data_IF_620781980061
#
_entry.id   IF_620781980061
#
_cell.length_a   1.000
_cell.length_b   1.000
_cell.length_c   1.000
_cell.angle_alpha   90.00
_cell.angle_beta   90.00
_cell.angle_gamma   90.00
#
_symmetry.space_group_name_H-M   'P 1'
#
loop_
_entity.id
_entity.type
_entity.pdbx_description
1 polymer ?
#
# COMPACT_ATOMS: atom_id res chain seq x y z
N UNK A 1 -15.61 4.69 78.58
CA UNK A 1 -14.20 5.79 78.55
C UNK A 1 -13.19 5.01 77.92
N UNK A 2 -12.40 6.04 77.02
CA UNK A 2 -11.00 6.38 76.45
C UNK A 2 -10.83 5.13 75.70
N UNK A 3 -10.45 5.19 74.14
CA UNK A 3 -9.24 6.07 73.88
C UNK A 3 -9.01 6.52 72.57
N UNK A 4 -9.30 7.58 71.58
CA UNK A 4 -8.81 7.67 70.17
C UNK A 4 -8.19 8.52 70.21
N UNK A 5 -6.74 7.75 69.89
CA UNK A 5 -5.57 8.55 69.26
C UNK A 5 -5.44 9.04 68.23
N UNK A 6 -4.55 10.14 68.14
CA UNK A 6 -4.82 10.63 66.79
C UNK A 6 -3.67 10.36 65.85
N UNK A 7 -3.79 9.98 64.73
CA UNK A 7 -2.57 9.57 63.58
C UNK A 7 -2.90 10.60 62.50
N UNK A 8 -1.71 11.58 62.51
CA UNK A 8 -1.56 12.50 61.23
C UNK A 8 -0.93 12.01 60.23
N UNK A 9 -1.30 11.86 59.09
CA UNK A 9 -0.47 11.69 57.89
C UNK A 9 -1.33 12.66 56.81
N UNK A 10 -0.25 13.41 56.20
CA UNK A 10 -0.07 14.65 55.59
C UNK A 10 -1.45 14.05 54.05
N UNK A 11 -1.81 15.53 53.95
CA UNK A 11 -2.32 15.83 52.31
C UNK A 11 -1.87 16.72 52.11
N UNK A 12 -0.75 16.90 50.86
CA UNK A 12 -0.62 17.73 50.40
C UNK A 12 -1.43 18.99 49.22
N UNK A 13 -1.92 19.79 49.75
CA UNK A 13 -2.75 20.53 49.09
C UNK A 13 -1.84 21.10 48.30
N UNK A 14 -2.37 21.03 46.91
CA UNK A 14 -2.09 21.75 45.70
C UNK A 14 -2.49 23.15 46.17
N UNK A 15 -1.57 23.93 45.89
CA UNK A 15 -1.88 25.36 45.88
C UNK A 15 -2.95 25.79 44.34
N UNK A 16 -3.93 25.66 44.69
CA UNK A 16 -5.01 26.35 44.06
C UNK A 16 -5.01 27.61 44.53
N UNK A 17 -3.52 28.90 43.59
CA UNK A 17 -3.80 29.60 43.81
C UNK A 17 -5.07 30.54 43.40
N UNK A 18 -6.11 30.61 44.29
CA UNK A 18 -7.29 31.73 44.36
C UNK A 18 -6.66 32.91 44.01
N UNK A 19 -6.88 33.54 42.70
CA UNK A 19 -7.00 35.22 42.56
C UNK A 19 -8.14 35.87 43.34
N UNK A 20 -8.03 36.25 44.42
CA UNK A 20 -9.28 37.36 45.18
C UNK A 20 -8.90 38.62 43.92
N UNK A 21 -10.48 39.10 43.65
CA UNK A 21 -10.42 40.40 42.70
C UNK A 21 -9.81 41.71 44.06
N UNK A 22 -8.35 42.15 43.68
CA UNK A 22 -8.11 42.80 44.50
C UNK A 22 -8.18 44.12 43.39
N UNK A 23 -8.59 45.33 43.80
CA UNK A 23 -9.14 46.65 43.27
C UNK A 23 -7.90 47.58 43.58
N UNK A 24 -6.64 47.06 43.16
CA UNK A 24 -5.53 47.90 43.43
C UNK A 24 -5.46 48.26 41.47
N UNK A 25 -4.77 49.52 41.56
CA UNK A 25 -4.86 50.78 40.64
C UNK A 25 -3.07 50.39 39.56
N UNK A 26 -2.96 49.16 39.38
CA UNK A 26 -1.55 48.57 38.93
C UNK A 26 -1.76 47.25 38.19
N UNK A 27 -2.63 47.80 36.47
CA UNK A 27 -2.02 46.98 35.50
C UNK A 27 -0.88 45.90 35.46
N UNK A 28 -1.02 44.90 34.78
CA UNK A 28 0.62 44.04 34.74
C UNK A 28 1.07 45.11 33.40
N UNK A 29 2.74 45.52 34.15
CA UNK A 29 3.14 46.71 32.91
C UNK A 29 3.93 46.30 31.75
N UNK A 30 3.56 44.93 31.52
CA UNK A 30 4.49 43.94 30.56
C UNK A 30 4.02 42.79 30.11
N UNK A 31 3.69 42.63 29.19
CA UNK A 31 3.54 40.97 28.56
C UNK A 31 4.44 40.43 27.70
N UNK A 32 4.48 39.33 27.53
CA UNK A 32 5.18 38.80 26.60
C UNK A 32 4.68 38.69 25.64
N UNK A 33 5.48 38.69 24.06
CA UNK A 33 4.93 38.56 22.85
C UNK A 33 5.04 37.14 22.66
N UNK A 34 4.52 36.21 23.19
CA UNK A 34 4.73 34.67 23.09
C UNK A 34 3.09 34.57 22.83
N UNK A 35 2.83 34.21 21.63
CA UNK A 35 1.33 34.56 20.98
C UNK A 35 0.84 32.69 20.90
N UNK A 36 -0.24 33.04 22.22
CA UNK A 36 -0.75 31.95 22.59
C UNK A 36 -2.49 32.28 22.86
N UNK A 37 -3.05 32.48 22.02
CA UNK A 37 -4.17 33.66 21.72
C UNK A 37 -5.51 33.07 22.84
N UNK A 38 -6.11 33.72 23.19
CA UNK A 38 -7.56 33.66 23.71
C UNK A 38 -8.66 34.68 23.37
N UNK A 39 -9.52 34.12 22.89
CA UNK A 39 -11.09 35.30 23.16
C UNK A 39 -11.15 35.53 24.53
N UNK A 40 -11.59 37.20 24.00
CA UNK A 40 -12.43 37.68 25.23
C UNK A 40 -13.89 37.42 25.26
N UNK A 41 -14.43 37.81 25.99
CA UNK A 41 -16.13 37.95 26.40
C UNK A 41 -16.55 39.24 25.84
N UNK A 42 -15.65 39.76 25.35
CA UNK A 42 -15.81 41.22 24.21
C UNK A 42 -15.71 40.91 22.82
N UNK A 43 -15.77 39.50 22.75
CA UNK A 43 -14.71 39.05 21.32
C UNK A 43 -13.95 39.81 20.73
N UNK A 44 -13.02 39.81 21.65
CA UNK A 44 -11.52 40.11 20.63
C UNK A 44 -10.69 39.35 21.16
N UNK A 45 -9.73 38.64 19.57
CA UNK A 45 -8.53 37.61 20.30
C UNK A 45 -7.64 38.53 21.10
N UNK A 46 -6.70 38.31 22.23
CA UNK A 46 -5.96 38.74 22.44
C UNK A 46 -4.34 37.69 22.73
N UNK A 47 -3.59 37.77 22.24
CA UNK A 47 -2.28 37.50 21.75
C UNK A 47 -1.89 36.55 22.87
N UNK A 48 -1.98 36.75 24.28
CA UNK A 48 -2.41 35.83 25.18
C UNK A 48 -3.00 36.39 26.86
N UNK A 49 -3.28 35.62 27.13
CA UNK A 49 -3.73 35.71 28.83
C UNK A 49 -3.41 36.70 29.64
N UNK A 50 -1.59 37.52 29.34
CA UNK A 50 -1.46 38.58 30.21
C UNK A 50 -2.08 39.99 29.13
N UNK A 51 -2.16 39.63 27.74
CA UNK A 51 -2.84 40.82 27.12
C UNK A 51 -4.69 40.92 27.45
N UNK A 52 -5.03 39.44 27.40
CA UNK A 52 -6.46 39.86 28.01
C UNK A 52 -6.77 40.30 29.53
N UNK A 53 -5.74 40.16 30.41
CA UNK A 53 -5.25 40.70 31.85
C UNK A 53 -5.11 42.11 31.43
N UNK A 54 -5.13 42.80 30.95
CA UNK A 54 -4.12 44.02 30.98
C UNK A 54 -5.48 44.64 30.33
N UNK A 55 -6.09 44.29 29.01
CA UNK A 55 -7.44 44.95 28.52
C UNK A 55 -8.55 44.72 29.67
N UNK A 56 -8.63 43.55 30.41
CA UNK A 56 -9.66 43.99 31.46
C UNK A 56 -9.58 44.80 33.07
N UNK A 57 -8.03 45.13 32.84
CA UNK A 57 -7.55 45.94 33.72
C UNK A 57 -7.78 47.45 33.38
N UNK A 58 -7.70 47.66 32.42
CA UNK A 58 -7.65 48.92 31.61
C UNK A 58 -8.71 49.13 31.54
N UNK A 59 -9.72 48.28 31.23
CA UNK A 59 -11.27 48.68 30.72
C UNK A 59 -12.28 49.19 32.13
N UNK A 60 -13.14 49.98 31.66
CA UNK A 60 -14.18 50.35 32.96
C UNK A 60 -15.43 48.48 32.73
N UNK A 61 -15.30 48.32 31.98
CA UNK A 61 -15.90 46.71 31.86
C UNK A 61 -15.30 44.99 31.84
N UNK A 62 -15.55 44.40 32.52
CA UNK A 62 -15.62 43.13 33.02
C UNK A 62 -15.13 42.20 31.93
N UNK A 63 -13.62 41.90 31.52
CA UNK A 63 -13.40 41.48 30.14
C UNK A 63 -12.74 40.30 30.96
N UNK A 64 -13.59 39.09 30.41
CA UNK A 64 -13.20 36.97 31.25
C UNK A 64 -12.53 36.76 29.58
N UNK A 65 -11.69 35.78 30.02
CA UNK A 65 -11.55 34.70 29.45
C UNK A 65 -12.78 33.62 28.64
N UNK A 66 -13.26 33.99 27.16
CA UNK A 66 -14.69 32.92 26.97
C UNK A 66 -13.63 31.64 26.65
N UNK A 67 -12.86 31.67 25.96
CA UNK A 67 -12.28 30.07 25.25
C UNK A 67 -10.63 30.51 25.20
N UNK A 68 -10.10 29.60 25.08
CA UNK A 68 -8.59 29.56 24.32
C UNK A 68 -8.57 29.26 23.07
N UNK A 69 -7.68 30.31 22.38
CA UNK A 69 -7.61 30.58 20.69
C UNK A 69 -8.19 31.50 20.29
N UNK A 70 -8.06 32.14 18.91
CA UNK A 70 -8.62 33.28 18.69
C UNK A 70 -10.42 32.97 18.69
N UNK A 71 -10.83 34.33 18.80
CA UNK A 71 -12.63 34.65 18.50
C UNK A 71 -13.02 34.21 17.41
N UNK A 72 -13.49 33.20 16.97
CA UNK A 72 -14.51 32.78 16.22
C UNK A 72 -15.29 34.60 15.58
N UNK A 73 -15.32 34.76 14.15
CA UNK A 73 -15.65 35.84 13.34
C UNK A 73 -17.31 35.69 13.49
N UNK A 74 -18.09 36.24 14.06
CA UNK A 74 -19.75 36.16 14.21
C UNK A 74 -20.02 36.40 12.74
N UNK A 75 -19.96 35.72 11.91
CA UNK A 75 -20.78 35.96 10.57
C UNK A 75 -21.98 36.44 11.44
N UNK A 76 -23.01 37.47 11.25
CA UNK A 76 -24.43 37.28 11.42
C UNK A 76 -24.83 36.56 9.79
N UNK A 77 -25.62 35.69 10.13
CA UNK A 77 -26.49 35.66 9.16
C UNK A 77 -27.76 35.87 9.16
N UNK A 78 -27.88 37.01 8.50
CA UNK A 78 -29.22 37.82 7.80
C UNK A 78 -29.47 37.65 6.07
N UNK A 79 -29.76 36.29 6.34
CA UNK A 79 -31.13 36.26 5.50
C UNK A 79 -31.67 34.63 5.88
N UNK A 80 -33.15 35.04 6.22
CA UNK A 80 -34.15 34.12 5.97
C UNK A 80 -34.39 33.30 4.67
N UNK A 81 -33.53 32.46 4.22
CA UNK A 81 -34.32 31.69 3.13
C UNK A 81 -33.70 30.16 3.40
N UNK A 82 -34.35 29.24 3.11
CA UNK A 82 -33.89 28.01 3.26
C UNK A 82 -33.18 27.45 2.04
N UNK A 83 -32.37 28.08 1.32
CA UNK A 83 -31.16 27.31 0.58
C UNK A 83 -29.93 27.38 1.31
N UNK A 84 -29.41 26.26 0.93
CA UNK A 84 -28.24 25.96 1.56
C UNK A 84 -27.05 27.37 1.12
N UNK A 85 -26.69 27.95 2.03
CA UNK A 85 -25.72 29.54 1.53
C UNK A 85 -24.41 29.24 1.20
N UNK A 86 -24.16 28.83 -0.45
CA UNK A 86 -22.52 28.18 -0.47
C UNK A 86 -21.86 29.59 -0.27
N UNK A 87 -20.83 28.88 0.39
CA UNK A 87 -19.73 29.78 0.93
C UNK A 87 -18.97 30.17 -0.21
N UNK A 88 -18.97 31.43 -0.38
CA UNK A 88 -18.52 32.53 -1.84
C UNK A 88 -16.60 32.75 -0.91
N UNK A 89 -15.82 32.63 0.16
CA UNK A 89 -15.66 33.12 0.82
C UNK A 89 -14.34 32.28 0.51
N UNK A 90 -13.62 32.38 -0.02
CA UNK A 90 -12.63 31.01 -0.45
C UNK A 90 -10.82 31.84 -0.53
N UNK A 91 -9.78 31.28 -0.38
CA UNK A 91 -8.16 31.69 -0.06
C UNK A 91 -8.14 31.93 -1.70
N UNK A 92 -7.12 32.78 -1.76
CA UNK A 92 -6.81 33.11 -2.73
C UNK A 92 -5.45 32.09 -3.33
N UNK A 93 -5.14 30.71 -2.46
CA UNK A 93 -3.92 29.72 -3.30
C UNK A 93 -4.51 29.13 -4.56
N UNK A 94 -3.50 28.86 -5.52
CA UNK A 94 -3.72 28.29 -6.48
C UNK A 94 -3.01 26.54 -6.07
N UNK A 95 -3.84 25.83 -6.04
CA UNK A 95 -3.89 24.51 -5.75
C UNK A 95 -5.23 24.05 -6.90
N UNK A 96 -5.00 24.33 -7.91
CA UNK A 96 -5.69 23.69 -9.32
C UNK A 96 -6.64 22.62 -9.16
N UNK A 97 -7.87 22.13 -9.38
CA UNK A 97 -8.76 21.41 -9.39
C UNK A 97 -9.40 21.26 -10.79
N UNK A 98 -10.01 20.17 -11.30
CA UNK A 98 -10.52 20.07 -12.48
C UNK A 98 -12.04 19.62 -12.02
N UNK A 99 -12.82 20.47 -11.93
CA UNK A 99 -14.40 20.31 -12.54
C UNK A 99 -14.70 19.53 -13.54
N UNK A 100 -16.15 18.40 -13.30
CA UNK A 100 -16.92 17.68 -14.22
C UNK A 100 -17.48 18.71 -15.35
N UNK A 101 -17.43 20.10 -15.10
CA UNK A 101 -17.89 20.64 -16.27
C UNK A 101 -16.53 21.24 -17.62
N UNK A 102 -15.06 20.54 -16.83
CA UNK A 102 -14.20 21.18 -17.68
C UNK A 102 -13.37 21.97 -17.41
N UNK A 103 -13.89 22.82 -16.54
CA UNK A 103 -13.22 23.69 -15.74
C UNK A 103 -12.50 23.98 -14.92
N UNK A 104 -11.30 24.41 -14.88
CA UNK A 104 -10.38 24.86 -13.90
C UNK A 104 -10.89 25.69 -12.89
N UNK A 105 -10.90 25.12 -11.88
CA UNK A 105 -11.31 25.89 -10.10
C UNK A 105 -9.52 26.66 -9.57
N UNK A 106 -9.72 27.49 -8.66
CA UNK A 106 -8.41 27.84 -8.66
C UNK A 106 -7.87 26.72 -7.13
N UNK A 107 -8.58 26.59 -6.56
CA UNK A 107 -8.16 25.38 -5.54
C UNK A 107 -10.15 25.01 -5.23
N UNK A 108 -10.06 23.62 -4.47
CA UNK A 108 -11.18 23.08 -4.09
C UNK A 108 -12.37 23.99 -3.05
N UNK A 109 -12.05 25.10 -2.82
CA UNK A 109 -13.15 25.80 -2.03
C UNK A 109 -13.72 26.37 -2.80
N UNK A 110 -12.83 27.04 -4.41
CA UNK A 110 -13.72 27.67 -5.63
C UNK A 110 -14.35 26.41 -5.86
N UNK A 111 -13.73 25.24 -6.27
CA UNK A 111 -15.04 24.06 -6.85
C UNK A 111 -15.78 24.01 -6.17
N UNK A 112 -16.11 23.78 -4.57
CA UNK A 112 -17.18 23.12 -3.69
C UNK A 112 -17.91 24.94 -3.62
N UNK A 113 -17.59 25.90 -4.04
CA UNK A 113 -18.61 26.92 -4.31
C UNK A 113 -19.34 27.01 -5.29
N UNK A 114 -18.76 26.37 -6.54
CA UNK A 114 -19.49 25.88 -7.63
C UNK A 114 -20.19 24.47 -8.12
N UNK A 115 -19.71 23.39 -7.26
CA UNK A 115 -20.89 22.38 -6.57
C UNK A 115 -22.29 23.17 -6.00
N UNK A 116 -21.75 23.30 -4.98
CA UNK A 116 -23.00 23.90 -4.40
C UNK A 116 -24.00 24.89 -5.01
N UNK A 117 -23.33 26.31 -6.06
CA UNK A 117 -24.59 26.87 -6.81
C UNK A 117 -25.09 26.29 -7.97
N UNK A 118 -24.52 25.31 -8.58
CA UNK A 118 -24.47 24.40 -9.18
C UNK A 118 -25.58 23.18 -9.01
N UNK A 119 -26.06 23.26 -7.46
CA UNK A 119 -26.79 21.96 -6.90
C UNK A 119 -26.75 20.57 -7.03
N UNK A 120 -25.34 20.46 -7.02
CA UNK A 120 -24.36 19.07 -7.03
C UNK A 120 -24.19 18.77 -8.58
N UNK A 121 -24.04 19.65 -9.45
CA UNK A 121 -23.90 19.03 -10.80
C UNK A 121 -22.64 19.02 -11.36
N UNK A 122 -21.62 20.03 -10.47
CA UNK A 122 -20.05 20.02 -10.85
C UNK A 122 -19.88 19.20 -9.97
N UNK A 123 -18.69 18.56 -10.23
CA UNK A 123 -17.83 17.35 -8.75
C UNK A 123 -16.55 17.27 -9.73
N UNK A 124 -15.72 17.27 -8.56
CA UNK A 124 -14.00 17.00 -8.39
C UNK A 124 -14.21 15.88 -9.52
N UNK A 125 -13.43 15.87 -10.34
CA UNK A 125 -12.57 15.28 -11.22
C UNK A 125 -11.35 14.96 -11.15
N UNK A 126 -10.47 15.75 -10.74
CA UNK A 126 -8.84 15.64 -10.29
C UNK A 126 -8.57 16.94 -9.95
N UNK A 127 -7.45 16.14 -8.84
CA UNK A 127 -6.34 17.14 -8.64
C UNK A 127 -5.46 18.03 -9.73
N UNK A 128 -4.88 19.01 -10.06
CA UNK A 128 -4.46 20.01 -11.34
C UNK A 128 -5.36 20.33 -12.37
N UNK A 129 -4.89 21.47 -12.96
CA UNK A 129 -5.89 21.84 -13.70
C UNK A 129 -6.47 21.14 -15.07
N UNK A 130 -7.67 21.11 -15.47
CA UNK A 130 -8.28 20.44 -16.77
C UNK A 130 -7.23 20.89 -17.87
N UNK A 131 -7.21 19.51 -18.45
CA UNK A 131 -6.81 19.64 -19.97
C UNK A 131 -7.49 20.24 -20.76
N UNK A 132 -6.27 21.40 -21.25
CA UNK A 132 -6.29 22.59 -22.27
C UNK A 132 -6.84 21.74 -23.49
N UNK A 133 -7.64 21.90 -24.32
CA UNK A 133 -8.83 21.19 -25.65
C UNK A 133 -7.98 22.14 -27.03
N UNK A 134 -6.92 22.33 -26.68
CA UNK A 134 -6.37 22.77 -28.10
C UNK A 134 -5.36 21.88 -28.51
N UNK A 135 -4.88 20.37 -28.14
CA UNK A 135 -4.65 19.52 -28.96
C UNK A 135 -5.64 18.73 -28.51
N UNK A 136 -6.54 17.65 -30.01
CA UNK A 136 -7.06 17.16 -30.04
C UNK A 136 -6.78 15.64 -29.60
N UNK A 137 -7.32 14.77 -28.66
CA UNK A 137 -6.57 13.70 -28.01
C UNK A 137 -6.08 13.90 -26.63
N UNK A 138 -6.31 14.34 -25.68
CA UNK A 138 -5.60 13.66 -24.58
C UNK A 138 -5.82 12.25 -24.72
N UNK A 139 -4.96 11.23 -25.09
CA UNK A 139 -4.79 9.69 -25.29
C UNK A 139 -4.67 9.74 -23.83
N UNK A 140 -6.24 8.95 -23.46
CA UNK A 140 -6.09 8.27 -22.46
C UNK A 140 -5.03 7.32 -22.36
N UNK A 141 -4.19 7.21 -20.80
CA UNK A 141 -2.97 6.13 -20.83
C UNK A 141 -3.59 5.19 -21.22
N UNK A 142 -3.00 3.93 -21.87
CA UNK A 142 -3.12 3.23 -22.61
C UNK A 142 -2.17 2.03 -21.63
N UNK A 143 -1.45 2.89 -20.70
CA UNK A 143 -0.72 1.31 -20.02
C UNK A 143 -1.27 1.68 -18.68
N UNK A 144 -1.03 0.48 -18.49
CA UNK A 144 -1.32 0.15 -16.93
C UNK A 144 -0.57 -0.84 -16.35
N UNK A 145 -0.13 -0.79 -15.21
CA UNK A 145 0.45 -2.25 -14.27
C UNK A 145 -0.56 -3.51 -13.89
N UNK A 146 0.05 -4.28 -14.61
CA UNK A 146 -0.68 -5.79 -14.41
C UNK A 146 -1.00 -6.44 -13.30
N UNK A 147 -0.96 -5.33 -12.18
CA UNK A 147 -1.81 -5.90 -10.69
C UNK A 147 -2.77 -5.73 -10.93
N UNK A 148 -3.25 -7.20 -10.53
CA UNK A 148 -4.74 -7.86 -10.57
C UNK A 148 -4.75 -7.42 -9.41
N UNK A 149 -5.94 -6.32 -9.30
CA UNK A 149 -6.44 -5.84 -7.63
C UNK A 149 -8.08 -5.20 -8.20
N UNK A 150 -8.98 -6.01 -8.89
CA UNK A 150 -10.09 -5.97 -9.02
C UNK A 150 -10.76 -4.74 -8.39
N UNK A 151 -11.65 -3.75 -9.60
CA UNK A 151 -13.20 -3.38 -8.84
C UNK A 151 -13.99 -2.90 -10.25
N UNK A 152 -14.96 -2.76 -9.25
CA UNK A 152 -16.32 -2.48 -10.29
C UNK A 152 -16.48 -0.75 -10.68
N UNK A 153 -16.74 -0.73 -12.25
CA UNK A 153 -17.38 0.67 -12.69
C UNK A 153 -18.68 1.18 -12.48
N UNK A 154 -19.40 1.69 -12.00
CA UNK A 154 -20.69 2.35 -12.69
C UNK A 154 -21.62 1.97 -13.80
N UNK A 155 -20.52 1.38 -14.81
CA UNK A 155 -21.30 0.90 -15.68
C UNK A 155 -21.21 -0.95 -15.59
N UNK A 156 -20.87 -1.37 -14.27
CA UNK A 156 -21.34 -2.62 -14.46
C UNK A 156 -19.89 -3.89 -14.49
N UNK A 157 -18.55 -3.21 -14.91
CA UNK A 157 -17.76 -3.90 -15.63
C UNK A 157 -16.79 -3.70 -14.58
N UNK A 158 -16.30 -5.27 -14.38
CA UNK A 158 -14.88 -5.69 -13.44
C UNK A 158 -13.39 -5.05 -13.96
N UNK A 159 -13.17 -4.06 -13.77
CA UNK A 159 -11.69 -3.41 -14.24
C UNK A 159 -10.33 -4.41 -13.33
N UNK A 160 -9.35 -4.77 -14.36
CA UNK A 160 -8.30 -5.42 -13.27
C UNK A 160 -7.49 -4.74 -12.46
N UNK A 161 -7.83 -3.57 -12.35
CA UNK A 161 -7.21 -2.22 -11.59
C UNK A 161 -8.18 -1.38 -11.44
N UNK A 162 -7.10 -0.15 -10.74
CA UNK A 162 -7.82 1.04 -10.65
C UNK A 162 -7.37 1.89 -11.86
N UNK A 163 -6.54 1.49 -12.23
CA UNK A 163 -5.72 2.11 -13.27
C UNK A 163 -6.40 2.14 -14.84
N UNK A 164 -7.03 0.59 -15.02
CA UNK A 164 -7.98 0.20 -16.24
C UNK A 164 -9.40 0.80 -15.81
N UNK A 165 -10.12 0.75 -14.81
CA UNK A 165 -10.80 1.80 -14.74
C UNK A 165 -10.62 3.44 -14.93
N UNK A 166 -9.67 4.10 -14.29
CA UNK A 166 -9.31 5.35 -14.58
C UNK A 166 -9.01 5.38 -16.59
N UNK A 167 -8.87 4.35 -17.48
CA UNK A 167 -8.03 4.65 -18.36
C UNK A 167 -10.03 5.06 -18.96
N UNK A 168 -10.70 3.77 -18.60
CA UNK A 168 -11.95 3.81 -18.76
C UNK A 168 -12.95 5.09 -18.35
N UNK A 169 -13.04 5.73 -17.54
CA UNK A 169 -13.17 6.86 -16.84
C UNK A 169 -12.73 8.24 -17.92
N UNK A 170 -11.38 8.04 -18.47
CA UNK A 170 -10.95 9.11 -19.72
C UNK A 170 -11.54 9.02 -20.50
N UNK A 171 -11.89 7.86 -20.72
CA UNK A 171 -13.10 7.50 -22.33
C UNK A 171 -14.21 8.17 -22.12
N UNK A 172 -14.81 7.68 -21.49
CA UNK A 172 -16.12 8.13 -20.70
C UNK A 172 -16.51 8.46 -19.63
N UNK A 173 -16.73 9.72 -18.90
CA UNK A 173 -16.40 10.43 -17.66
C UNK A 173 -17.20 10.10 -16.99
N UNK A 174 -18.71 9.09 -17.54
CA UNK A 174 -19.82 8.60 -16.73
C UNK A 174 -19.46 7.30 -16.00
N UNK A 175 -18.38 6.73 -16.24
CA UNK A 175 -17.99 5.53 -15.71
C UNK A 175 -17.27 5.66 -14.51
N UNK A 176 -17.22 5.66 -13.32
CA UNK A 176 -17.25 5.92 -11.69
C UNK A 176 -16.80 4.46 -10.94
N UNK A 177 -15.53 4.75 -10.24
CA UNK A 177 -15.50 3.35 -9.39
C UNK A 177 -16.92 3.54 -8.70
N UNK A 178 -17.82 1.86 -8.72
CA UNK A 178 -18.78 1.66 -8.10
C UNK A 178 -18.27 1.17 -6.36
N UNK A 179 -17.58 -0.29 -6.60
CA UNK A 179 -16.86 -0.26 -5.51
C UNK A 179 -15.70 -0.88 -5.57
N UNK A 180 -14.70 -1.36 -4.56
CA UNK A 180 -13.93 -2.24 -4.64
C UNK A 180 -14.02 -3.68 -5.03
N UNK A 181 -13.29 -4.45 -5.36
CA UNK A 181 -14.06 -6.22 -6.05
C UNK A 181 -14.82 -6.06 -7.30
N UNK A 182 -14.68 -7.07 -8.20
CA UNK A 182 -15.39 -7.54 -9.45
C UNK A 182 -16.94 -6.81 -9.51
N UNK A 183 -17.53 -6.16 -10.00
CA UNK A 183 -19.13 -6.17 -10.50
C UNK A 183 -19.40 -7.66 -10.43
N UNK A 184 -20.75 -7.70 -9.50
CA UNK A 184 -21.31 -9.26 -8.99
C UNK A 184 -21.13 -9.89 -8.06
N UNK A 185 -20.27 -9.46 -7.59
CA UNK A 185 -19.77 -10.08 -5.80
C UNK A 185 -20.12 -9.16 -4.96
N UNK A 186 -21.26 -9.94 -3.91
CA UNK A 186 -21.77 -8.76 -2.88
C UNK A 186 -20.40 -8.70 -2.13
N UNK A 187 -20.68 -7.39 -1.40
CA UNK A 187 -19.64 -7.25 0.00
C UNK A 187 -19.88 -7.65 0.65
N UNK A 188 -19.82 -9.00 1.20
CA UNK A 188 -19.73 -9.87 2.46
C UNK A 188 -19.04 -11.23 2.42
N UNK A 189 -18.74 -11.91 0.77
CA UNK A 189 -18.48 -13.53 0.73
C UNK A 189 -17.05 -13.41 0.80
N UNK A 190 -16.07 -13.61 1.28
CA UNK A 190 -14.46 -14.15 1.73
C UNK A 190 -14.99 -15.57 2.11
N UNK A 191 -15.49 -15.86 1.03
CA UNK A 191 -15.73 -17.74 1.46
C UNK A 191 -15.76 -18.24 -0.21
N UNK A 192 -15.33 -19.24 -0.56
CA UNK A 192 -15.22 -20.12 -1.83
C UNK A 192 -16.55 -20.69 -2.27
N UNK A 193 -16.72 -19.96 -3.30
CA UNK A 193 -17.52 -20.90 -4.50
C UNK A 193 -18.53 -19.79 -5.71
N UNK A 194 -18.36 -20.26 -6.48
CA UNK A 194 -19.04 -19.19 -7.36
C UNK A 194 -21.08 -18.67 -7.38
N UNK A 195 -20.95 -18.06 -7.48
CA UNK A 195 -22.55 -17.22 -7.07
C UNK A 195 -22.69 -16.96 -8.96
N UNK A 196 -23.57 -17.47 -9.79
CA UNK A 196 -24.30 -17.39 -10.37
C UNK A 196 -24.98 -15.96 -10.53
N UNK A 197 -25.31 -15.34 -11.54
CA UNK A 197 -26.49 -14.78 -11.92
C UNK A 197 -26.32 -14.73 -13.69
N UNK A 198 -27.73 -15.33 -14.11
CA UNK A 198 -28.42 -15.56 -15.13
C UNK A 198 -27.98 -14.98 -16.76
N UNK A 199 -26.96 -15.80 -17.14
CA UNK A 199 -27.21 -16.49 -18.55
C UNK A 199 -27.03 -17.80 -18.71
N UNK A 200 -28.22 -18.65 -19.15
CA UNK A 200 -28.13 -19.96 -19.46
C UNK A 200 -26.31 -20.70 -19.60
N UNK A 201 -25.70 -21.35 -18.53
CA UNK A 201 -24.69 -22.21 -18.68
C UNK A 201 -24.99 -23.68 -18.05
N UNK A 202 -25.08 -24.22 -18.51
CA UNK A 202 -25.19 -25.73 -17.97
C UNK A 202 -24.10 -26.42 -18.49
N UNK A 203 -23.06 -26.06 -17.76
CA UNK A 203 -21.47 -26.19 -17.37
C UNK A 203 -20.50 -25.62 -16.69
N UNK A 204 -19.51 -26.67 -16.54
CA UNK A 204 -18.25 -26.25 -15.67
C UNK A 204 -17.37 -24.85 -15.97
N UNK A 205 -16.93 -24.12 -15.31
CA UNK A 205 -15.98 -23.57 -15.39
C UNK A 205 -15.23 -23.44 -16.46
N UNK A 206 -14.68 -22.34 -16.95
CA UNK A 206 -13.65 -22.71 -17.91
C UNK A 206 -12.68 -21.77 -17.66
N UNK A 207 -12.84 -20.99 -16.71
CA UNK A 207 -11.94 -19.87 -16.47
C UNK A 207 -11.67 -19.91 -15.12
N UNK A 208 -10.10 -20.30 -15.07
CA UNK A 208 -8.90 -20.02 -13.87
C UNK A 208 -7.81 -19.17 -13.97
N UNK A 209 -7.83 -18.48 -12.95
CA UNK A 209 -6.02 -17.49 -12.68
C UNK A 209 -4.67 -18.93 -12.80
N UNK A 210 -4.28 -18.14 -13.71
CA UNK A 210 -3.31 -19.16 -14.45
C UNK A 210 -2.31 -19.04 -13.09
N UNK A 211 -2.58 -19.27 -11.83
CA UNK A 211 -1.26 -18.99 -10.76
C UNK A 211 -0.98 -20.86 -10.36
N UNK A 212 0.29 -20.81 -10.58
CA UNK A 212 1.12 -22.32 -10.49
C UNK A 212 1.14 -22.47 -8.74
N UNK A 213 -0.20 -23.07 -8.00
CA UNK A 213 0.49 -24.07 -6.91
C UNK A 213 -0.27 -25.21 -7.00
N UNK A 214 0.05 -25.76 -7.64
CA UNK A 214 -0.15 -27.68 -7.98
C UNK A 214 -0.99 -28.19 -6.49
N UNK A 215 -2.00 -28.97 -7.36
CA UNK A 215 -2.37 -29.74 -6.44
C UNK A 215 -2.66 -31.26 -7.39
N UNK A 216 -2.33 -32.28 -6.25
CA UNK A 216 -2.61 -33.93 -6.60
C UNK A 216 -3.78 -34.65 -6.88
N UNK A 217 -4.30 -34.60 -8.24
CA UNK A 217 -6.04 -35.06 -7.96
C UNK A 217 -5.73 -36.66 -7.63
N UNK A 218 -6.99 -37.45 -7.36
CA UNK A 218 -7.27 -38.66 -7.14
C UNK A 218 -7.17 -39.80 -8.26
N UNK A 219 -7.00 -38.61 -9.92
CA UNK A 219 -6.72 -39.86 -10.58
C UNK A 219 -4.80 -39.61 -11.03
N UNK A 220 -4.41 -39.01 -10.38
CA UNK A 220 -3.17 -38.86 -10.09
C UNK A 220 -2.58 -37.90 -11.15
N UNK A 221 -3.37 -37.14 -11.44
CA UNK A 221 -2.94 -35.78 -12.56
C UNK A 221 -2.47 -34.52 -11.71
N UNK A 222 -1.47 -33.98 -11.71
CA UNK A 222 -1.05 -32.29 -10.84
C UNK A 222 -1.84 -31.30 -11.82
N UNK A 223 -2.76 -30.94 -11.06
CA UNK A 223 -3.32 -29.56 -11.55
C UNK A 223 -2.83 -28.50 -11.40
N UNK A 224 -2.43 -27.42 -12.00
CA UNK A 224 -2.03 -26.05 -12.05
C UNK A 224 -2.09 -25.05 -10.76
N UNK A 225 -3.37 -25.13 -10.55
CA UNK A 225 -3.98 -24.92 -9.20
C UNK A 225 -5.27 -25.87 -8.73
N UNK A 226 -5.77 -25.05 -7.11
CA UNK A 226 -7.24 -25.60 -6.91
C UNK A 226 -8.49 -25.19 -7.71
N UNK A 227 -8.38 -24.40 -8.72
CA UNK A 227 -9.43 -24.07 -10.06
C UNK A 227 -9.20 -24.86 -10.66
N UNK A 228 -7.94 -25.07 -11.26
CA UNK A 228 -7.95 -26.44 -12.33
C UNK A 228 -8.74 -27.86 -11.98
N UNK A 229 -8.20 -28.40 -10.88
CA UNK A 229 -8.49 -29.08 -10.19
C UNK A 229 -10.52 -29.32 -9.95
N UNK A 230 -10.84 -28.36 -9.50
CA UNK A 230 -12.16 -27.76 -9.43
C UNK A 230 -13.03 -27.91 -10.38
N UNK A 231 -12.71 -27.41 -11.91
CA UNK A 231 -12.60 -27.72 -13.59
C UNK A 231 -13.28 -29.10 -13.57
N UNK A 232 -12.09 -30.28 -13.58
CA UNK A 232 -11.90 -31.45 -13.73
C UNK A 232 -12.90 -32.01 -13.12
N UNK A 233 -13.09 -31.93 -11.33
CA UNK A 233 -13.60 -32.59 -10.65
C UNK A 233 -15.48 -32.46 -10.87
N UNK A 234 -15.74 -30.92 -11.51
CA UNK A 234 -16.95 -30.73 -11.81
C UNK A 234 -17.28 -31.31 -13.32
N UNK A 235 -16.63 -31.63 -14.10
CA UNK A 235 -16.68 -32.08 -15.30
C UNK A 235 -16.34 -33.96 -15.18
N UNK A 236 -15.67 -34.45 -14.36
CA UNK A 236 -16.09 -35.81 -13.77
C UNK A 236 -15.77 -35.82 -12.00
N UNK A 237 -17.12 -35.59 -11.29
CA UNK A 237 -17.22 -35.95 -9.88
C UNK A 237 -16.24 -36.92 -9.44
N UNK A 238 -15.90 -38.07 -9.84
CA UNK A 238 -14.90 -39.07 -9.03
C UNK A 238 -12.88 -38.50 -8.93
N UNK A 239 -13.31 -37.05 -9.92
CA UNK A 239 -11.69 -36.49 -9.22
C UNK A 239 -11.82 -35.78 -8.08
N UNK A 240 -11.25 -35.86 -7.10
CA UNK A 240 -11.34 -35.11 -5.94
C UNK A 240 -9.22 -34.99 -5.57
N UNK A 241 -9.49 -33.78 -4.69
CA UNK A 241 -7.88 -33.68 -3.98
C UNK A 241 -7.59 -34.84 -3.37
N UNK A 242 -5.91 -35.51 -3.78
CA UNK A 242 -5.53 -36.15 -3.15
C UNK A 242 -4.58 -35.74 -1.86
N UNK A 243 -4.16 -34.70 -2.52
CA UNK A 243 -2.93 -33.92 -1.25
C UNK A 243 -2.52 -32.80 -2.31
N UNK A 244 -1.91 -31.64 -1.48
CA UNK A 244 -1.46 -30.39 -1.77
C UNK A 244 0.05 -31.03 -2.94
N UNK A 245 0.37 -30.29 -3.90
CA UNK A 245 1.73 -30.33 -4.17
C UNK A 245 1.34 -31.15 -5.61
N UNK A 246 2.41 -31.45 -6.29
CA UNK A 246 2.60 -32.06 -7.72
C UNK A 246 2.64 -33.98 -6.99
N UNK A 247 1.72 -34.80 -7.95
CA UNK A 247 1.50 -35.89 -7.76
C UNK A 247 2.84 -36.41 -8.11
N UNK A 248 3.18 -37.62 -7.42
CA UNK A 248 4.66 -38.32 -7.32
C UNK A 248 5.71 -37.68 -6.87
N UNK A 249 5.35 -36.34 -6.42
CA UNK A 249 6.73 -35.68 -5.18
C UNK A 249 6.29 -36.60 -3.75
N UNK A 250 7.51 -37.70 -3.95
CA UNK A 250 7.63 -38.40 -2.23
C UNK A 250 8.14 -37.34 -1.64
N UNK A 251 8.06 -36.65 -0.96
CA UNK A 251 7.97 -35.95 0.18
C UNK A 251 7.55 -36.72 1.11
N UNK A 252 7.79 -38.01 1.72
CA UNK A 252 7.71 -38.90 2.81
C UNK A 252 7.87 -38.32 3.82
N UNK A 253 6.62 -38.27 5.27
CA UNK A 253 7.22 -38.84 6.37
C UNK A 253 5.73 -39.69 6.87
N UNK A 254 5.85 -40.63 7.01
CA UNK A 254 5.13 -41.55 7.71
C UNK A 254 4.68 -42.13 6.53
N UNK A 255 4.84 -43.76 6.11
CA UNK A 255 4.83 -45.16 6.86
C UNK A 255 3.41 -45.76 6.04
N UNK A 256 3.76 -46.85 5.35
CA UNK A 256 3.62 -48.35 5.40
C UNK A 256 4.50 -49.15 4.38
N UNK A 257 5.11 -50.24 4.60
CA UNK A 257 5.40 -50.98 3.63
C UNK A 257 4.62 -51.86 3.23
N UNK A 258 4.77 -52.44 2.24
CA UNK A 258 4.27 -53.52 1.74
C UNK A 258 3.76 -53.51 0.00
N UNK A 259 4.51 -53.47 -0.89
CA UNK A 259 4.14 -54.51 -1.65
C UNK A 259 4.92 -53.51 -3.27
N UNK A 260 6.08 -54.48 -3.45
CA UNK A 260 6.60 -54.57 -4.80
C UNK A 260 6.18 -56.01 -5.57
N UNK A 261 5.84 -56.75 -6.76
CA UNK A 261 6.29 -55.88 -7.89
C UNK A 261 5.55 -55.75 -9.53
N UNK A 262 6.10 -54.87 -10.30
CA UNK A 262 6.15 -55.57 -11.97
C UNK A 262 4.46 -54.88 -12.55
N UNK A 263 4.74 -53.85 -13.36
CA UNK A 263 5.35 -53.34 -14.60
C UNK A 263 4.62 -52.67 -15.19
N UNK A 264 4.66 -51.10 -15.47
CA UNK A 264 4.42 -50.29 -16.10
C UNK A 264 5.25 -49.76 -17.41
N UNK A 265 4.04 -49.60 -18.26
CA UNK A 265 4.53 -49.24 -19.77
C UNK A 265 3.70 -49.00 -20.16
N UNK A 266 3.57 -47.73 -20.14
CA UNK A 266 2.94 -46.61 -20.95
C UNK A 266 3.94 -45.31 -20.91
N UNK A 267 5.16 -44.99 -21.40
CA UNK A 267 5.92 -43.39 -21.84
C UNK A 267 5.03 -42.36 -21.94
N UNK A 268 4.62 -41.96 -21.29
CA UNK A 268 4.07 -39.79 -21.22
C UNK A 268 5.36 -39.21 -20.90
N UNK A 269 6.49 -39.35 -22.06
CA UNK A 269 7.81 -38.97 -22.10
C UNK A 269 7.51 -37.46 -22.23
N UNK A 270 7.24 -36.57 -22.36
CA UNK A 270 7.02 -35.04 -22.64
C UNK A 270 7.62 -34.12 -21.62
N UNK A 271 8.32 -33.02 -21.42
CA UNK A 271 9.07 -32.28 -21.33
C UNK A 271 7.64 -31.10 -20.75
N UNK A 272 7.32 -30.20 -19.74
CA UNK A 272 6.41 -29.27 -19.79
C UNK A 272 7.60 -28.43 -21.07
N UNK A 273 6.67 -27.65 -21.73
CA UNK A 273 7.21 -26.71 -22.65
C UNK A 273 6.75 -24.78 -22.04
N UNK A 274 6.18 -24.90 -21.21
CA UNK A 274 5.65 -23.60 -20.59
C UNK A 274 5.96 -23.17 -19.02
N UNK A 275 6.61 -22.20 -19.33
CA UNK A 275 7.33 -21.81 -18.05
C UNK A 275 6.42 -19.94 -18.04
N UNK A 276 6.19 -19.21 -16.53
CA UNK A 276 6.06 -17.92 -16.48
C UNK A 276 7.16 -17.63 -16.57
N UNK A 277 7.37 -16.69 -17.57
CA UNK A 277 8.99 -15.71 -17.11
C UNK A 277 8.29 -14.65 -15.62
N UNK A 278 8.85 -15.24 -14.60
CA UNK A 278 8.75 -14.89 -13.75
C UNK A 278 11.15 -14.73 -13.54
N UNK A 279 11.22 -12.97 -13.31
CA UNK A 279 12.79 -13.02 -13.67
C UNK A 279 13.53 -13.39 -12.41
N UNK A 280 13.69 -14.59 -11.82
CA UNK A 280 14.44 -14.88 -10.53
C UNK A 280 15.23 -15.88 -11.39
N UNK A 281 16.51 -15.33 -12.05
CA UNK A 281 17.58 -16.24 -12.53
C UNK A 281 17.87 -17.42 -11.72
N UNK A 282 18.44 -18.73 -12.04
CA UNK A 282 19.32 -19.52 -12.16
C UNK A 282 20.40 -20.17 -12.99
N UNK A 283 21.51 -20.42 -12.23
CA UNK A 283 22.44 -20.95 -13.12
C UNK A 283 22.64 -22.77 -13.44
N UNK A 284 22.38 -22.74 -14.63
CA UNK A 284 22.77 -24.38 -15.06
C UNK A 284 24.14 -24.79 -14.57
N UNK A 285 23.61 -26.26 -14.28
CA UNK A 285 25.58 -26.33 -14.45
C UNK A 285 26.16 -27.07 -15.60
N UNK A 286 24.96 -26.53 -16.69
CA UNK A 286 26.07 -26.65 -17.89
C UNK A 286 26.05 -25.16 -18.51
N UNK A 287 26.36 -24.34 -17.18
CA UNK A 287 26.87 -22.47 -17.46
C UNK A 287 26.10 -21.78 -17.97
N UNK A 288 24.31 -21.80 -18.42
CA UNK A 288 23.30 -21.48 -18.62
C UNK A 288 22.50 -20.87 -17.85
N UNK A 289 22.39 -19.50 -17.69
CA UNK A 289 21.10 -18.76 -16.84
C UNK A 289 20.07 -18.46 -17.48
N UNK A 290 19.27 -19.39 -16.39
CA UNK A 290 17.84 -19.59 -16.81
C UNK A 290 17.16 -18.47 -16.47
N UNK A 291 15.27 -18.12 -16.89
CA UNK A 291 14.90 -16.98 -16.38
C UNK A 291 14.40 -17.50 -14.87
N UNK A 292 14.39 -18.35 -14.83
CA UNK A 292 13.95 -18.87 -13.72
C UNK A 292 13.93 -20.54 -13.60
N UNK A 293 13.97 -21.35 -11.92
CA UNK A 293 13.77 -22.46 -11.89
C UNK A 293 12.82 -23.24 -12.81
N UNK A 294 11.79 -22.99 -13.72
CA UNK A 294 10.58 -23.95 -14.20
C UNK A 294 11.38 -23.84 -15.57
N UNK A 295 11.95 -22.57 -16.32
CA UNK A 295 13.07 -23.06 -17.53
C UNK A 295 14.36 -23.99 -17.12
N UNK A 296 14.80 -23.89 -15.71
CA UNK A 296 16.00 -24.84 -15.73
C UNK A 296 15.47 -26.40 -15.71
N UNK A 297 14.60 -26.40 -15.14
CA UNK A 297 13.30 -27.88 -15.17
C UNK A 297 13.12 -28.72 -16.06
N UNK A 298 12.91 -27.35 -16.92
CA UNK A 298 12.19 -27.99 -18.73
C UNK A 298 13.48 -28.43 -18.86
N UNK A 299 14.94 -27.92 -18.86
CA UNK A 299 15.97 -28.15 -19.87
C UNK A 299 16.44 -29.28 -19.00
N UNK A 300 16.26 -29.50 -17.37
CA UNK A 300 16.70 -30.47 -16.71
C UNK A 300 15.76 -32.24 -17.10
N UNK A 301 14.23 -32.08 -17.73
CA UNK A 301 13.74 -32.85 -17.85
C UNK A 301 13.99 -33.28 -19.53
N UNK A 302 14.87 -31.83 -20.02
CA UNK A 302 14.91 -32.48 -21.52
C UNK A 302 16.35 -33.59 -21.63
N UNK A 303 17.01 -32.79 -20.44
CA UNK A 303 18.70 -33.19 -20.65
C UNK A 303 18.78 -33.47 -19.17
N UNK A 304 18.76 -35.17 -18.13
CA UNK A 304 18.90 -34.89 -17.21
C UNK A 304 20.27 -34.91 -16.28
N UNK A 305 21.69 -34.63 -16.82
CA UNK A 305 22.21 -33.92 -16.82
C UNK A 305 22.76 -32.72 -16.04
N UNK A 306 21.77 -31.11 -16.73
CA UNK A 306 21.70 -30.50 -16.29
C UNK A 306 20.77 -30.27 -14.77
N UNK A 307 21.51 -29.67 -13.75
CA UNK A 307 21.14 -29.20 -12.33
C UNK A 307 21.59 -27.80 -12.40
N UNK A 308 20.52 -27.52 -10.87
CA UNK A 308 20.93 -25.65 -10.70
C UNK A 308 22.30 -26.11 -9.97
N UNK A 309 23.29 -25.27 -10.69
CA UNK A 309 24.50 -24.94 -9.90
C UNK A 309 24.43 -23.96 -8.41
N UNK A 310 23.71 -22.71 -8.84
CA UNK A 310 23.65 -21.63 -8.48
C UNK A 310 22.14 -20.60 -8.28
N UNK A 311 21.52 -20.28 -7.30
CA UNK A 311 21.03 -18.61 -7.39
C UNK A 311 21.36 -18.13 -8.37
N UNK A 312 20.94 -17.28 -8.84
CA UNK A 312 21.22 -15.79 -9.87
C UNK A 312 21.90 -16.66 -11.13
N UNK A 313 22.48 -15.33 -12.10
CA UNK A 313 22.36 -15.67 -13.47
C UNK A 313 23.98 -16.32 -12.85
N UNK A 314 24.62 -16.94 -14.23
CA UNK A 314 26.20 -17.52 -14.50
C UNK A 314 27.10 -16.55 -14.55
N UNK A 315 27.97 -16.29 -14.07
CA UNK A 315 28.90 -15.39 -14.41
C UNK A 315 30.03 -16.11 -15.09
N UNK A 316 29.42 -15.21 -16.48
CA UNK A 316 30.67 -15.22 -17.62
C UNK A 316 31.93 -14.35 -17.39
N UNK A 317 33.16 -14.94 -16.93
CA UNK A 317 34.62 -14.35 -16.60
C UNK A 317 34.98 -14.46 -17.82
N UNK A 318 35.36 -13.53 -18.77
CA UNK A 318 36.01 -13.69 -20.28
C UNK A 318 37.34 -14.36 -19.84
N UNK A 319 37.53 -15.67 -19.99
CA UNK A 319 38.41 -16.33 -19.93
C UNK A 319 38.19 -17.99 -18.88
N UNK A 320 37.59 -19.20 -19.32
CA UNK A 320 37.97 -20.51 -19.23
C UNK A 320 37.29 -21.20 -18.01
N UNK A 321 36.31 -22.11 -18.24
CA UNK A 321 36.14 -23.73 -17.69
C UNK A 321 37.34 -23.38 -16.68
N UNK A 322 36.22 -23.87 -15.58
CA UNK A 322 36.53 -24.94 -14.63
C UNK A 322 35.29 -25.34 -13.07
N UNK A 323 34.73 -26.77 -13.59
CA UNK A 323 34.20 -27.28 -12.30
C UNK A 323 34.82 -27.39 -11.16
N UNK A 324 34.47 -27.03 -10.02
CA UNK A 324 34.79 -27.76 -8.99
C UNK A 324 33.57 -27.85 -7.60
N UNK A 325 33.00 -29.17 -7.40
CA UNK A 325 32.54 -29.98 -6.61
C UNK A 325 33.65 -29.40 -5.19
N UNK A 326 32.84 -29.05 -4.12
CA UNK A 326 33.50 -29.55 -2.83
C UNK A 326 33.01 -28.18 -1.87
N UNK A 327 32.04 -28.39 -0.47
CA UNK A 327 31.66 -28.35 0.59
C UNK A 327 32.02 -26.89 1.17
N UNK A 328 31.86 -25.80 2.15
CA UNK A 328 31.97 -25.29 2.85
C UNK A 328 33.59 -25.00 3.31
N UNK A 329 33.55 -22.82 3.17
CA UNK A 329 34.31 -22.72 4.46
C UNK A 329 33.76 -21.30 4.03
N UNK A 330 33.60 -20.53 4.99
CA UNK A 330 33.68 -19.24 5.53
C UNK A 330 35.32 -18.80 5.54
N UNK A 331 35.52 -17.66 4.70
CA UNK A 331 37.27 -16.74 4.84
C UNK A 331 36.88 -15.88 3.87
N UNK A 332 36.64 -14.37 4.61
CA UNK A 332 36.71 -13.37 3.97
C UNK A 332 38.31 -13.39 3.67
N UNK A 333 37.91 -12.67 1.86
CA UNK A 333 39.66 -12.00 1.75
C UNK A 333 39.35 -11.24 1.24
N UNK A 334 39.76 -9.88 1.96
CA UNK A 334 40.29 -9.08 1.33
C UNK A 334 41.14 -9.12 0.49
N UNK A 335 40.78 -8.21 -1.12
CA UNK A 335 41.90 -8.11 -2.15
C UNK A 335 41.40 -7.07 -3.16
N UNK A 336 42.20 -5.67 -2.45
CA UNK A 336 42.36 -4.34 -2.81
C UNK A 336 42.01 -4.66 -4.60
N UNK A 337 41.79 -4.16 -5.36
CA UNK A 337 41.51 -4.20 -6.70
C UNK A 337 40.67 -3.68 -7.06
N UNK A 338 40.90 -1.82 -7.61
CA UNK A 338 39.99 -0.65 -8.31
C UNK A 338 39.32 -1.43 -9.31
N UNK A 339 37.87 -1.43 -9.32
CA UNK A 339 37.04 -1.37 -10.43
C UNK A 339 36.59 0.33 -10.34
N UNK A 340 36.89 1.10 -10.93
CA UNK A 340 36.41 2.17 -11.53
C UNK A 340 35.10 2.42 -11.34
N UNK A 341 34.90 3.46 -10.58
CA UNK A 341 33.89 4.75 -9.77
C UNK A 341 33.10 4.64 -11.25
N UNK A 342 31.75 4.09 -11.63
CA UNK A 342 30.87 4.34 -11.98
C UNK A 342 30.32 5.05 -11.19
N UNK A 343 29.93 6.55 -11.04
CA UNK A 343 29.29 7.53 -10.23
C UNK A 343 27.92 7.41 -9.84
N UNK A 344 27.52 6.63 -10.26
CA UNK A 344 25.98 6.05 -10.56
C UNK A 344 25.22 5.41 -10.22
N UNK A 345 24.55 5.64 -9.02
CA UNK A 345 23.47 4.18 -8.67
C UNK A 345 22.29 3.66 -9.43
N UNK A 346 22.48 2.91 -9.02
CA UNK A 346 21.25 2.18 -10.43
C UNK A 346 19.74 2.49 -9.94
N UNK A 347 19.38 3.07 -10.93
CA UNK A 347 17.97 3.51 -11.15
C UNK A 347 16.97 3.03 -11.49
N UNK A 348 17.09 1.92 -11.44
CA UNK A 348 15.60 0.70 -12.40
C UNK A 348 16.01 -0.52 -11.27
N UNK A 349 14.64 -0.64 -10.34
CA UNK A 349 14.68 -2.17 -10.12
C UNK A 349 13.13 -2.74 -10.73
N UNK A 350 13.10 -4.29 -10.56
CA UNK A 350 12.07 -5.04 -10.61
C UNK A 350 10.97 -4.07 -10.25
N UNK A 351 9.77 -4.44 -10.46
CA UNK A 351 8.49 -3.68 -10.28
C UNK A 351 7.53 -4.74 -8.96
N UNK A 352 8.50 -5.94 -8.63
CA UNK A 352 8.36 -6.77 -7.35
C UNK A 352 8.22 -6.29 -6.16
N UNK A 353 6.95 -6.41 -5.86
CA UNK A 353 6.76 -6.22 -4.55
C UNK A 353 7.21 -7.08 -3.19
N UNK A 354 8.12 -6.75 -2.64
CA UNK A 354 8.34 -7.66 -1.69
C UNK A 354 9.37 -6.84 -0.67
N UNK A 355 8.08 -6.88 0.26
CA UNK A 355 8.46 -5.11 1.07
C UNK A 355 9.90 -5.34 1.83
N UNK A 356 10.66 -4.43 2.26
CA UNK A 356 11.77 -4.58 3.26
C UNK A 356 11.84 -3.06 4.31
N UNK A 357 11.84 -3.19 5.72
CA UNK A 357 12.62 -2.68 6.53
C UNK A 357 13.82 -1.51 6.40
N UNK A 358 13.70 -0.32 6.00
CA UNK A 358 15.32 0.10 6.80
C UNK A 358 15.39 0.44 7.97
N UNK A 359 16.92 0.07 7.81
CA UNK A 359 17.45 1.02 9.29
C UNK A 359 17.31 2.45 9.77
N UNK A 360 16.65 3.25 9.21
CA UNK A 360 15.62 4.43 9.16
C UNK A 360 14.31 4.51 9.46
N UNK A 361 13.30 3.33 9.50
CA UNK A 361 12.24 3.26 9.75
C UNK A 361 11.33 3.27 8.63
N UNK A 362 11.98 3.64 7.46
CA UNK A 362 11.05 3.76 6.26
C UNK A 362 10.91 2.47 5.41
N UNK A 363 9.77 1.90 4.97
CA UNK A 363 9.46 0.61 4.37
C UNK A 363 9.88 1.08 2.90
N UNK A 364 10.64 0.15 2.31
CA UNK A 364 11.20 -0.39 0.72
C UNK A 364 10.54 -0.94 -0.20
N UNK A 365 9.76 -0.78 -1.56
CA UNK A 365 8.87 -1.63 -1.62
C UNK A 365 9.68 -3.12 -2.47
N UNK A 366 11.04 -2.90 -2.41
CA UNK A 366 11.70 -4.19 -2.18
C UNK A 366 13.36 -3.57 -2.00
N UNK A 367 14.01 -4.48 -1.56
CA UNK A 367 15.21 -4.93 -1.54
C UNK A 367 16.18 -3.65 -2.46
N UNK A 368 15.68 -3.95 -3.85
CA UNK A 368 16.17 -3.08 -4.63
C UNK A 368 16.66 -1.62 -4.61
N UNK A 369 15.29 -0.83 -4.24
CA UNK A 369 14.70 0.57 -3.92
C UNK A 369 15.69 0.95 -2.78
N UNK A 370 15.56 -0.23 -1.94
CA UNK A 370 16.28 0.03 0.06
C UNK A 370 18.21 0.33 -0.98
N UNK A 371 18.48 -0.52 -1.64
CA UNK A 371 19.83 -0.38 -1.99
C UNK A 371 19.82 0.69 -2.88
N UNK A 372 19.25 0.88 -3.58
CA UNK A 372 19.34 2.53 -4.47
C UNK A 372 19.23 3.62 -3.65
N UNK A 373 18.23 3.78 -2.38
CA UNK A 373 18.24 5.11 -1.64
C UNK A 373 19.69 4.64 -0.88
N UNK A 374 20.10 3.66 -0.38
CA UNK A 374 21.41 3.52 0.00
C UNK A 374 22.86 4.12 -0.33
N UNK A 375 22.81 4.10 -2.03
CA UNK A 375 23.59 4.08 -3.06
C UNK A 375 23.52 5.65 -3.05
N UNK A 376 22.34 6.23 -3.00
CA UNK A 376 22.42 7.81 -3.46
C UNK A 376 22.42 8.82 -1.83
N UNK A 377 22.11 8.12 -0.84
CA UNK A 377 22.41 8.29 0.40
C UNK A 377 23.57 8.10 1.28
N UNK A 378 24.75 7.45 0.86
CA UNK A 378 25.95 7.04 1.93
C UNK A 378 25.77 7.48 3.40
N UNK A 379 25.34 8.95 3.55
CA UNK A 379 25.65 9.39 4.39
C UNK A 379 24.68 8.92 5.68
N UNK A 380 23.71 8.43 5.23
CA UNK A 380 22.75 7.69 5.98
C UNK A 380 22.94 6.68 6.72
N UNK A 381 23.83 5.64 6.12
CA UNK A 381 24.55 4.14 6.60
C UNK A 381 23.42 3.18 6.38
N UNK A 382 22.21 3.52 5.40
CA UNK A 382 21.03 2.86 5.18
C UNK A 382 21.40 1.39 4.72
N UNK A 383 20.51 0.31 5.68
CA UNK A 383 20.90 -1.13 5.50
C UNK A 383 19.32 -1.64 6.15
N UNK A 384 19.10 -2.73 5.44
CA UNK A 384 17.39 -3.48 5.83
C UNK A 384 18.00 -3.87 7.62
N UNK A 385 17.20 -3.94 8.28
CA UNK A 385 16.51 -3.60 9.36
C UNK A 385 15.73 -5.30 9.96
N UNK A 386 14.27 -5.52 8.84
CA UNK A 386 13.58 -6.62 8.29
C UNK A 386 13.39 -6.68 7.26
N UNK A 387 13.02 -8.16 6.89
CA UNK A 387 12.10 -8.34 5.80
C UNK A 387 10.66 -8.44 6.14
N UNK A 388 9.58 -7.66 5.24
CA UNK A 388 8.56 -6.94 5.15
C UNK A 388 8.23 -5.54 5.79
N UNK A 389 7.26 -4.98 5.95
CA UNK A 389 6.89 -3.62 6.17
C UNK A 389 7.32 -3.31 7.19
N UNK A 390 7.66 -2.12 8.12
CA UNK A 390 8.16 -1.69 9.28
C UNK A 390 7.33 -1.38 10.09
N UNK A 391 6.93 -2.04 10.87
CA UNK A 391 5.96 -2.12 12.24
C UNK A 391 6.33 -0.90 12.86
N UNK A 392 4.99 -0.19 12.80
CA UNK A 392 4.96 0.71 14.10
C UNK A 392 5.73 0.48 15.51
N UNK A 393 5.76 -0.72 16.20
CA UNK A 393 6.26 -1.04 17.14
C UNK A 393 7.87 -1.20 17.36
N UNK A 394 8.23 -1.13 16.24
CA UNK A 394 10.06 -1.80 16.28
C UNK A 394 10.55 -0.62 16.06
N UNK A 395 10.41 0.49 15.88
CA UNK A 395 11.54 1.84 16.32
C UNK A 395 11.45 1.88 18.01
N UNK A 396 12.32 0.43 18.43
CA UNK A 396 13.15 0.84 19.40
C UNK A 396 14.25 0.08 19.73
N UNK A 397 15.48 -0.67 18.63
CA UNK A 397 16.52 -0.56 19.69
C UNK A 397 17.84 -0.09 18.72
N UNK A 398 18.02 0.93 18.47
CA UNK A 398 19.43 1.20 18.37
C UNK A 398 20.25 2.61 19.01
N UNK A 399 21.11 2.13 19.96
CA UNK A 399 21.68 3.24 20.59
C UNK A 399 22.90 2.78 20.15
#
# INVERSE_FOLDING_TARGET
>A
MKLTVCLLLGAVASASANYEPSGTTNCPFMCTDQFEPVCGSDGVTYSNECFLGLADCESSEQITKAYDGECLAETTPSSTDGSAACNDVCPENFQPVCGSDGVTYSNDCTLDYAECTSGGAITKVSDGECPTSEEGSAACSEVCPEILKPVCGSDGVTYSNLCFLGIATCKDPSIILAHDGGCGVDPGSYETSPSTDSSESTGCPDVCIEIFRPVCGSDGITYANSCFLGIASCNDPSITLAHNGACGSTSGEGSDETSNPSTDSSESTSCPDVCIEILRPVCGSDGVTYPNSCFLGIASCKDPSITQAHEGACVTYEGGYETNNSTESSQETTVDNEASYSSSCPNVCPAIYAPVCGSDGVTYSNECQLNIASCNHPELNLTKASDGACSPDECKTAF
#
